data_IF_175684829938
#
_entry.id   IF_175684829938
#
_cell.length_a   1.000
_cell.length_b   1.000
_cell.length_c   1.000
_cell.angle_alpha   90.00
_cell.angle_beta   90.00
_cell.angle_gamma   90.00
#
_symmetry.space_group_name_H-M   'P 1'
#
loop_
_entity.id
_entity.type
_entity.pdbx_description
1 polymer ?
#
# COMPACT_ATOMS: atom_id res chain seq x y z
N UNK A 1 22.48 -46.44 -11.30
CA UNK A 1 20.81 -46.03 -12.08
C UNK A 1 20.76 -44.77 -10.99
N UNK A 2 21.00 -43.28 -11.53
CA UNK A 2 20.43 -42.25 -11.14
C UNK A 2 19.10 -42.33 -10.83
N UNK A 3 18.46 -42.39 -9.68
CA UNK A 3 16.76 -42.07 -8.97
C UNK A 3 16.65 -40.55 -9.47
N UNK A 4 15.55 -40.89 -10.01
CA UNK A 4 15.14 -39.61 -10.74
C UNK A 4 14.38 -38.95 -9.80
N UNK A 5 14.42 -38.19 -8.86
CA UNK A 5 13.60 -37.83 -8.15
C UNK A 5 11.75 -37.56 -8.65
N UNK A 6 11.29 -38.61 -7.40
CA UNK A 6 9.53 -38.54 -7.14
C UNK A 6 8.99 -36.75 -7.97
N UNK A 7 8.18 -36.81 -8.60
CA UNK A 7 7.43 -36.04 -8.95
C UNK A 7 6.58 -35.49 -7.54
N UNK A 8 7.01 -34.50 -7.05
CA UNK A 8 6.48 -33.80 -5.91
C UNK A 8 4.94 -33.61 -6.45
N UNK A 9 4.10 -34.49 -5.77
CA UNK A 9 2.68 -34.26 -6.32
C UNK A 9 1.97 -32.94 -5.66
N UNK A 10 0.80 -32.33 -5.76
CA UNK A 10 0.59 -31.24 -5.64
C UNK A 10 0.73 -30.98 -3.95
N UNK A 11 1.18 -30.08 -3.60
CA UNK A 11 1.97 -29.79 -2.16
C UNK A 11 0.65 -29.08 -1.62
N UNK A 12 0.70 -29.07 -0.16
CA UNK A 12 0.00 -28.30 0.50
C UNK A 12 -0.56 -26.94 -0.19
N UNK A 13 0.13 -26.12 -0.66
CA UNK A 13 -0.38 -25.06 -1.68
C UNK A 13 -1.04 -24.76 -2.74
N UNK A 14 -1.44 -26.42 -3.44
CA UNK A 14 -2.23 -26.43 -4.88
C UNK A 14 -3.68 -25.97 -4.63
N UNK A 15 -4.32 -25.87 -3.21
CA UNK A 15 -5.85 -25.46 -2.87
C UNK A 15 -5.84 -24.50 -2.21
N UNK A 16 -4.57 -23.12 -2.22
CA UNK A 16 -4.58 -22.18 -1.77
C UNK A 16 -5.71 -21.53 -2.60
N UNK A 17 -5.34 -21.27 -4.21
CA UNK A 17 -6.13 -20.43 -4.97
C UNK A 17 -7.79 -20.24 -4.99
N UNK A 18 -8.45 -21.34 -4.01
CA UNK A 18 -9.83 -21.69 -4.23
C UNK A 18 -10.36 -21.76 -2.39
N UNK A 19 -9.27 -21.36 -1.43
CA UNK A 19 -9.46 -21.33 -0.25
C UNK A 19 -9.95 -19.62 0.48
N UNK A 20 -10.41 -19.53 1.07
CA UNK A 20 -10.23 -18.34 2.14
C UNK A 20 -9.33 -17.93 3.05
N UNK A 21 -8.44 -17.06 3.26
CA UNK A 21 -7.70 -16.61 4.14
C UNK A 21 -7.64 -16.74 5.67
N UNK A 22 -8.78 -17.43 6.16
CA UNK A 22 -9.12 -17.95 7.45
C UNK A 22 -8.67 -19.31 7.30
N UNK A 23 -9.26 -20.09 6.21
CA UNK A 23 -8.83 -21.41 5.76
C UNK A 23 -7.25 -22.02 5.80
N UNK A 24 -6.77 -21.12 5.12
CA UNK A 24 -5.13 -20.77 4.66
C UNK A 24 -4.31 -20.82 6.12
N UNK A 25 -4.84 -19.55 7.08
CA UNK A 25 -4.77 -19.78 8.24
C UNK A 25 -4.60 -20.51 9.14
N UNK A 26 -5.96 -21.10 9.12
CA UNK A 26 -6.09 -22.47 9.82
C UNK A 26 -5.20 -23.70 9.73
N UNK A 27 -4.85 -24.06 8.04
CA UNK A 27 -4.09 -25.26 7.49
C UNK A 27 -2.66 -24.83 8.16
N UNK A 28 -2.25 -23.51 8.39
CA UNK A 28 -0.87 -23.55 8.30
C UNK A 28 -0.85 -23.31 10.28
N UNK A 29 -1.99 -23.19 10.81
CA UNK A 29 -1.64 -23.26 12.51
C UNK A 29 -1.16 -24.42 12.75
N UNK A 30 -2.10 -25.43 12.09
CA UNK A 30 -2.03 -27.19 12.49
C UNK A 30 -0.31 -27.75 12.39
N UNK A 31 -0.16 -27.06 11.53
CA UNK A 31 1.17 -27.40 10.62
C UNK A 31 2.59 -27.34 11.96
N UNK A 32 3.79 -28.30 12.02
CA UNK A 32 4.35 -28.23 12.89
C UNK A 32 5.52 -27.05 12.26
N UNK A 33 7.10 -26.30 13.48
CA UNK A 33 7.24 -25.78 13.14
C UNK A 33 8.19 -25.86 11.58
N UNK A 34 8.85 -27.58 11.55
CA UNK A 34 9.30 -28.26 10.75
C UNK A 34 8.53 -28.14 9.16
N UNK A 35 7.41 -28.41 9.19
CA UNK A 35 6.43 -28.38 8.17
C UNK A 35 6.27 -27.10 7.41
N UNK A 36 6.24 -25.80 8.06
CA UNK A 36 6.45 -24.54 7.80
C UNK A 36 7.44 -23.96 6.69
N UNK A 37 9.08 -24.92 7.90
CA UNK A 37 10.15 -23.90 6.78
C UNK A 37 9.46 -24.80 5.93
N UNK A 38 9.84 -26.25 5.76
CA UNK A 38 9.65 -27.13 4.26
C UNK A 38 8.97 -25.91 3.38
N UNK A 39 7.69 -25.60 3.73
CA UNK A 39 6.67 -24.68 3.13
C UNK A 39 6.89 -23.61 2.37
N UNK A 40 7.91 -22.90 3.18
CA UNK A 40 8.91 -22.04 2.62
C UNK A 40 9.87 -22.05 1.74
N UNK A 41 10.70 -23.27 2.35
CA UNK A 41 11.89 -23.45 1.24
C UNK A 41 11.24 -24.21 -0.37
N UNK A 42 10.67 -24.91 0.07
CA UNK A 42 9.37 -25.82 -1.03
C UNK A 42 8.74 -24.76 -2.65
N UNK A 43 7.77 -24.23 -1.56
CA UNK A 43 7.03 -22.86 -2.48
C UNK A 43 7.06 -21.71 -1.88
N UNK A 44 8.10 -20.84 -2.07
CA UNK A 44 8.56 -19.56 -1.76
C UNK A 44 7.80 -18.85 -2.66
N UNK A 45 7.30 -18.60 -2.94
CA UNK A 45 6.66 -17.78 -4.55
C UNK A 45 5.03 -17.39 -4.08
N UNK A 46 4.40 -18.91 -3.40
CA UNK A 46 3.23 -18.61 -3.16
C UNK A 46 2.85 -18.82 -1.61
N UNK A 47 3.93 -19.00 -0.55
CA UNK A 47 3.98 -18.60 0.81
C UNK A 47 3.91 -17.16 0.76
N UNK A 48 4.92 -16.70 0.07
CA UNK A 48 5.30 -14.78 -0.37
C UNK A 48 4.59 -14.34 -0.37
N UNK A 49 3.53 -14.36 -1.13
CA UNK A 49 2.30 -14.19 -2.02
C UNK A 49 1.02 -14.14 -1.97
N UNK A 50 0.54 -15.09 -0.99
CA UNK A 50 -1.13 -15.23 -0.58
C UNK A 50 -1.52 -15.07 0.46
N UNK A 51 -2.11 -14.44 0.89
CA UNK A 51 -3.09 -13.40 2.06
C UNK A 51 -3.44 -14.96 2.50
N UNK A 52 -3.45 -14.60 3.89
CA UNK A 52 -3.59 -15.47 4.98
C UNK A 52 -2.61 -16.05 5.61
N UNK A 53 -1.55 -16.32 4.74
CA UNK A 53 -0.11 -16.99 5.48
C UNK A 53 0.33 -15.88 6.36
N UNK A 54 0.54 -16.50 7.46
CA UNK A 54 1.49 -16.19 8.62
C UNK A 54 2.57 -14.56 7.90
N UNK A 55 2.73 -13.55 8.48
CA UNK A 55 3.79 -12.58 7.50
C UNK A 55 5.09 -13.22 8.28
N UNK A 56 5.10 -13.09 9.35
CA UNK A 56 7.01 -13.58 9.46
C UNK A 56 7.08 -14.80 8.24
N UNK A 57 6.27 -15.91 8.03
CA UNK A 57 6.86 -16.66 6.96
C UNK A 57 6.61 -16.02 5.35
N UNK A 58 5.50 -14.82 5.34
CA UNK A 58 5.53 -14.49 4.01
C UNK A 58 6.89 -13.41 4.05
N UNK A 59 7.80 -12.90 4.90
CA UNK A 59 9.07 -12.39 4.68
C UNK A 59 10.04 -13.37 4.50
N UNK A 60 9.98 -14.21 5.68
CA UNK A 60 11.02 -15.74 5.09
C UNK A 60 11.37 -16.19 3.79
N UNK A 61 9.42 -16.36 2.89
CA UNK A 61 9.76 -16.80 1.64
C UNK A 61 10.10 -15.67 1.08
N UNK A 62 9.73 -14.63 0.81
CA UNK A 62 10.20 -13.64 0.05
C UNK A 62 11.19 -13.03 -0.37
N UNK A 63 12.16 -13.30 1.01
CA UNK A 63 14.04 -13.26 1.11
C UNK A 63 14.41 -14.69 0.28
N UNK A 64 13.98 -15.25 -0.13
CA UNK A 64 14.19 -17.02 -0.91
C UNK A 64 13.81 -16.24 -2.04
N UNK A 65 12.84 -15.74 -2.67
CA UNK A 65 11.74 -14.95 -4.36
C UNK A 65 13.04 -14.18 -4.33
N UNK A 66 13.67 -13.06 -3.55
CA UNK A 66 14.26 -11.95 -3.67
C UNK A 66 15.96 -12.16 -4.10
N UNK A 67 16.52 -13.48 -3.35
CA UNK A 67 17.70 -13.89 -3.82
C UNK A 67 17.69 -14.33 -5.36
N UNK A 68 16.65 -15.06 -5.60
CA UNK A 68 16.38 -15.78 -6.91
C UNK A 68 16.23 -14.51 -8.12
N UNK A 69 15.53 -13.94 -7.36
CA UNK A 69 15.70 -12.61 -8.41
C UNK A 69 16.76 -11.89 -8.98
N UNK A 70 17.34 -11.64 -8.20
CA UNK A 70 18.94 -11.68 -8.15
C UNK A 70 19.90 -12.53 -9.16
N UNK A 71 19.51 -13.47 -9.11
CA UNK A 71 20.58 -14.62 -9.79
C UNK A 71 19.95 -14.68 -11.19
N UNK A 72 18.59 -14.64 -11.24
CA UNK A 72 18.06 -14.47 -12.46
C UNK A 72 17.93 -13.68 -13.39
N UNK A 73 18.23 -12.31 -12.52
CA UNK A 73 18.46 -11.03 -13.42
C UNK A 73 19.32 -10.41 -14.04
N UNK A 74 19.69 -10.95 -15.47
CA UNK A 74 20.78 -11.00 -16.22
C UNK A 74 20.92 -10.01 -17.22
N UNK A 75 19.88 -9.17 -17.28
CA UNK A 75 20.23 -7.80 -18.07
C UNK A 75 21.16 -6.69 -17.78
N UNK A 76 21.66 -6.22 -18.78
CA UNK A 76 23.23 -5.20 -18.88
C UNK A 76 22.53 -3.66 -18.55
N UNK A 77 21.26 -3.42 -19.19
CA UNK A 77 20.38 -2.40 -19.26
C UNK A 77 20.67 -1.39 -17.66
N UNK A 78 20.35 -0.18 -17.76
CA UNK A 78 19.98 0.29 -16.84
C UNK A 78 19.22 0.08 -15.76
N UNK A 79 18.02 -0.40 -16.01
CA UNK A 79 16.77 -0.84 -15.27
C UNK A 79 17.25 -2.15 -15.00
N UNK A 80 17.88 -2.77 -15.29
CA UNK A 80 18.26 -4.30 -14.88
C UNK A 80 18.98 -3.97 -13.78
N UNK A 81 20.55 -2.84 -14.25
CA UNK A 81 21.38 -2.49 -13.04
C UNK A 81 20.44 -2.59 -11.69
N UNK A 82 19.49 -1.12 -12.00
CA UNK A 82 18.41 -0.59 -10.61
C UNK A 82 17.70 -1.67 -10.09
N UNK A 83 17.29 -2.67 -10.68
CA UNK A 83 16.42 -3.64 -10.37
C UNK A 83 17.35 -4.61 -9.20
N UNK A 84 18.25 -5.68 -9.40
CA UNK A 84 19.56 -5.78 -8.96
C UNK A 84 19.71 -4.89 -7.77
N UNK A 85 19.96 -3.78 -7.76
CA UNK A 85 20.59 -2.84 -6.76
C UNK A 85 19.54 -2.94 -5.93
N UNK A 86 18.38 -2.98 -6.24
CA UNK A 86 16.96 -2.16 -5.09
C UNK A 86 16.78 -4.01 -4.29
N UNK A 87 16.96 -5.13 -5.18
CA UNK A 87 16.88 -6.38 -4.75
C UNK A 87 17.75 -6.50 -3.71
N UNK A 88 18.91 -6.50 -4.09
CA UNK A 88 19.87 -6.67 -2.93
C UNK A 88 20.03 -5.72 -1.54
N UNK A 89 19.69 -4.17 -1.94
CA UNK A 89 18.68 -3.32 -0.98
C UNK A 89 17.76 -4.43 0.08
N UNK A 90 16.79 -4.93 -0.45
CA UNK A 90 15.59 -5.70 0.10
C UNK A 90 15.96 -6.74 1.24
N UNK A 91 17.11 -7.39 0.34
CA UNK A 91 17.82 -8.48 1.37
C UNK A 91 18.92 -8.04 2.63
N UNK A 92 18.98 -6.72 2.75
CA UNK A 92 19.68 -5.98 3.79
C UNK A 92 18.93 -5.60 5.20
N UNK A 93 19.70 -5.21 6.02
CA UNK A 93 19.43 -4.42 6.90
C UNK A 93 19.14 -2.38 6.81
N UNK A 94 18.34 -2.80 7.93
CA UNK A 94 17.97 -1.16 7.52
C UNK A 94 18.26 -0.93 9.19
N UNK A 95 18.21 0.53 9.82
CA UNK A 95 18.12 0.89 10.97
C UNK A 95 16.64 0.96 11.50
N UNK A 96 16.24 0.74 12.72
CA UNK A 96 15.26 0.35 13.14
C UNK A 96 14.00 1.84 13.14
N UNK A 97 13.18 1.98 12.20
CA UNK A 97 12.56 3.27 12.00
C UNK A 97 11.78 4.02 13.60
N UNK A 98 11.34 2.80 14.37
CA UNK A 98 10.86 3.18 15.13
C UNK A 98 12.11 3.85 16.67
N UNK A 99 13.36 4.29 15.85
CA UNK A 99 14.37 4.43 16.68
C UNK A 99 15.02 3.83 17.90
N UNK A 100 14.65 2.44 17.99
CA UNK A 100 15.14 1.92 18.99
C UNK A 100 16.60 1.13 18.35
N UNK A 101 17.86 1.37 19.19
CA UNK A 101 18.92 0.52 18.62
C UNK A 101 19.03 -0.56 18.19
N UNK A 102 19.97 -0.47 16.76
CA UNK A 102 19.83 -2.02 16.46
C UNK A 102 19.66 -1.66 14.45
N UNK A 103 19.87 -2.68 13.89
CA UNK A 103 19.49 -2.58 12.63
C UNK A 103 18.49 -3.79 12.58
N UNK A 104 17.71 -3.91 11.74
CA UNK A 104 16.46 -4.63 11.30
C UNK A 104 16.23 -5.41 9.93
N UNK A 105 16.01 -6.76 9.53
CA UNK A 105 15.91 -7.22 8.21
C UNK A 105 14.34 -6.68 7.77
N UNK A 106 14.65 -6.11 6.54
CA UNK A 106 13.26 -5.51 5.85
C UNK A 106 12.41 -6.69 5.70
N UNK A 107 11.07 -6.34 5.76
CA UNK A 107 9.31 -7.21 5.95
C UNK A 107 8.96 -6.84 4.77
N UNK A 108 9.22 -7.72 3.64
CA UNK A 108 8.26 -8.08 2.65
C UNK A 108 7.37 -8.68 2.67
N UNK A 109 6.30 -8.38 2.55
CA UNK A 109 5.40 -8.97 2.80
C UNK A 109 4.58 -9.43 1.08
N UNK A 110 4.74 -9.17 0.37
CA UNK A 110 4.22 -9.34 -1.12
C UNK A 110 5.86 -9.40 -2.31
N UNK A 111 6.37 -9.98 -3.07
CA UNK A 111 7.40 -9.71 -3.95
C UNK A 111 6.92 -10.73 -5.59
N UNK A 112 6.54 -10.41 -6.19
CA UNK A 112 6.31 -10.67 -7.56
C UNK A 112 6.34 -9.65 -8.38
N UNK A 113 8.01 -9.86 -9.14
CA UNK A 113 8.46 -8.73 -10.20
C UNK A 113 7.57 -8.79 -11.46
N UNK A 114 6.95 -10.18 -12.12
CA UNK A 114 5.92 -10.72 -12.89
C UNK A 114 5.22 -9.45 -13.01
N UNK A 115 4.41 -9.32 -11.77
CA UNK A 115 2.92 -8.70 -11.21
C UNK A 115 3.20 -7.04 -11.23
N UNK A 116 4.67 -6.85 -10.93
CA UNK A 116 5.35 -5.27 -10.99
C UNK A 116 4.69 -5.19 -9.58
N UNK A 117 4.75 -6.30 -8.22
CA UNK A 117 4.11 -6.51 -6.92
C UNK A 117 5.23 -6.02 -5.72
N UNK A 118 5.30 -5.28 -5.23
CA UNK A 118 5.98 -5.61 -4.11
C UNK A 118 5.56 -4.48 -2.89
N UNK A 119 5.38 -5.47 -1.71
CA UNK A 119 4.25 -4.66 -0.37
C UNK A 119 5.57 -5.15 0.76
N UNK A 120 5.55 -4.10 1.57
CA UNK A 120 6.79 -3.73 2.37
C UNK A 120 6.36 -3.24 4.01
N UNK A 121 5.93 -3.95 5.34
CA UNK A 121 5.83 -3.76 6.23
C UNK A 121 6.81 -2.56 6.85
N UNK A 122 6.92 -1.54 7.60
CA UNK A 122 7.91 -0.46 7.84
C UNK A 122 7.42 -0.43 9.23
N UNK A 123 8.10 -0.79 10.40
CA UNK A 123 7.76 -0.65 11.87
C UNK A 123 7.74 -2.05 12.14
N UNK A 124 7.13 -2.18 13.78
CA UNK A 124 6.73 -3.03 14.35
C UNK A 124 5.64 -3.45 14.42
N UNK A 125 4.82 -4.08 14.47
CA UNK A 125 3.05 -4.57 14.19
C UNK A 125 2.34 -4.74 15.35
N UNK A 126 3.88 -5.54 16.02
CA UNK A 126 3.05 -5.96 17.73
C UNK A 126 3.29 -4.78 18.61
N UNK A 127 3.78 -3.91 17.99
CA UNK A 127 4.23 -2.44 19.18
C UNK A 127 3.07 -1.38 18.57
N UNK A 128 2.68 -1.63 17.49
CA UNK A 128 1.69 -0.47 16.55
C UNK A 128 0.60 -0.47 17.05
N UNK A 129 0.02 0.85 17.89
CA UNK A 129 -1.56 1.43 18.08
C UNK A 129 -1.90 1.85 17.19
N UNK A 130 -1.63 1.90 15.64
CA UNK A 130 -2.28 2.25 14.60
C UNK A 130 -1.35 1.60 13.37
N UNK A 131 -1.93 1.29 12.71
CA UNK A 131 -1.50 0.65 10.82
C UNK A 131 -2.07 1.61 9.89
N UNK A 132 -1.30 1.64 9.01
CA UNK A 132 -1.50 2.64 7.24
C UNK A 132 -1.29 1.73 6.32
N UNK A 133 -1.89 2.11 5.34
CA UNK A 133 -2.03 0.92 3.96
C UNK A 133 -1.15 2.49 3.08
N UNK A 134 -0.46 2.32 2.43
CA UNK A 134 -0.17 3.53 1.43
C UNK A 134 0.01 2.94 0.41
N UNK A 135 -0.94 3.19 -0.62
CA UNK A 135 -1.41 3.37 -2.01
C UNK A 135 -0.57 4.15 -2.82
N UNK A 136 0.25 4.41 -3.71
CA UNK A 136 0.98 5.30 -4.25
C UNK A 136 0.40 5.64 -5.76
N UNK A 137 0.84 6.15 -6.67
CA UNK A 137 0.01 7.12 -7.88
C UNK A 137 1.28 6.49 -8.82
N UNK A 138 0.82 7.57 -9.70
CA UNK A 138 1.68 7.02 -11.49
C UNK A 138 2.94 7.44 -11.65
N UNK A 139 3.69 6.42 -12.56
CA UNK A 139 5.26 6.42 -12.42
C UNK A 139 5.68 5.72 -11.19
N UNK A 140 5.13 4.89 -10.76
CA UNK A 140 5.14 3.66 -9.71
C UNK A 140 5.91 2.45 -10.07
N UNK A 141 7.48 2.27 -9.95
CA UNK A 141 7.59 0.73 -10.40
C UNK A 141 8.73 0.59 -9.59
N UNK A 142 8.59 -1.14 -9.08
CA UNK A 142 9.16 -1.43 -8.07
C UNK A 142 10.44 -0.76 -7.70
N UNK A 143 11.53 -0.75 -8.98
CA UNK A 143 12.99 -0.26 -8.84
C UNK A 143 12.51 1.37 -8.69
N UNK A 144 11.88 1.94 -8.33
CA UNK A 144 11.62 3.19 -8.60
C UNK A 144 10.86 3.51 -6.72
N UNK A 145 10.26 2.35 -6.50
CA UNK A 145 9.75 2.45 -5.01
C UNK A 145 10.49 2.75 -3.82
N UNK A 146 11.38 3.41 -3.43
CA UNK A 146 12.59 3.60 -2.73
C UNK A 146 12.05 5.40 -1.94
N UNK A 147 11.06 5.76 -2.72
CA UNK A 147 11.00 7.24 -2.13
C UNK A 147 9.79 6.94 -1.62
N UNK A 148 8.69 5.82 -1.63
CA UNK A 148 7.36 5.47 -1.04
C UNK A 148 7.89 5.04 0.27
N UNK A 149 9.32 4.07 0.37
CA UNK A 149 9.61 3.52 1.28
C UNK A 149 9.60 4.74 2.77
N UNK A 150 10.37 5.44 1.94
CA UNK A 150 11.29 6.56 2.72
C UNK A 150 10.41 7.59 3.55
N UNK A 151 8.73 8.01 2.79
CA UNK A 151 7.96 8.28 3.27
C UNK A 151 7.18 7.30 4.35
N UNK A 152 6.86 6.18 4.04
CA UNK A 152 6.24 5.27 5.28
C UNK A 152 6.73 5.43 6.38
N UNK A 153 8.38 5.67 6.28
CA UNK A 153 9.00 5.47 7.47
C UNK A 153 9.54 6.56 8.39
N UNK A 154 8.93 7.82 7.37
CA UNK A 154 8.94 9.51 8.34
C UNK A 154 8.31 9.00 9.68
N UNK A 155 7.14 8.02 8.83
CA UNK A 155 5.72 8.22 9.47
C UNK A 155 5.77 7.29 10.98
N UNK A 156 6.76 6.52 10.72
CA UNK A 156 6.90 5.19 11.82
C UNK A 156 8.08 6.09 12.64
N UNK A 157 8.58 6.82 12.10
CA UNK A 157 9.95 7.33 13.03
C UNK A 157 9.12 8.64 13.99
N UNK A 158 8.27 9.45 13.17
CA UNK A 158 7.15 10.70 13.79
C UNK A 158 6.55 10.32 15.08
N UNK A 159 6.26 9.01 15.14
CA UNK A 159 5.75 8.50 16.19
C UNK A 159 5.90 7.25 16.93
N UNK A 160 7.69 7.36 16.74
CA UNK A 160 8.59 6.51 18.55
C UNK A 160 7.96 5.06 17.58
N UNK A 161 7.10 4.60 16.55
CA UNK A 161 7.13 3.33 16.25
C UNK A 161 5.55 2.96 17.01
N UNK A 162 4.63 3.51 17.33
CA UNK A 162 3.27 3.96 17.40
C UNK A 162 2.38 3.31 16.57
N UNK A 163 3.00 3.71 14.95
CA UNK A 163 2.44 4.15 14.00
C UNK A 163 2.96 2.74 13.25
N UNK A 164 2.82 1.80 12.17
CA UNK A 164 2.87 1.02 11.43
C UNK A 164 2.43 1.50 10.15
N UNK A 165 3.46 1.47 8.88
CA UNK A 165 3.10 1.77 7.99
C UNK A 165 3.08 1.49 6.51
N UNK A 166 2.77 0.31 5.79
CA UNK A 166 2.63 -0.68 4.77
C UNK A 166 2.85 0.22 3.48
N UNK A 167 4.09 0.17 2.42
CA UNK A 167 4.02 0.47 1.34
C UNK A 167 3.34 -0.73 0.20
N UNK A 168 2.54 -0.44 -0.37
CA UNK A 168 1.90 -1.28 -1.28
C UNK A 168 1.83 -0.73 -2.96
N UNK A 169 2.54 -1.65 -3.40
CA UNK A 169 2.58 -2.04 -5.00
C UNK A 169 1.99 -3.35 -5.16
N UNK A 170 0.49 -3.50 -5.70
CA UNK A 170 -0.70 -4.42 -6.17
C UNK A 170 -0.07 -5.32 -7.12
N UNK A 171 0.47 -4.08 -7.90
CA UNK A 171 0.35 -4.55 -9.12
C UNK A 171 0.81 -3.28 -10.36
N UNK A 172 0.92 -3.15 -11.82
CA UNK A 172 1.79 -2.07 -12.91
C UNK A 172 0.65 -1.10 -12.27
N UNK A 173 1.04 0.15 -12.05
CA UNK A 173 0.54 1.32 -11.73
C UNK A 173 0.99 2.22 -13.39
N UNK A 174 -0.25 2.85 -14.08
CA UNK A 174 -0.10 3.54 -15.29
C UNK A 174 1.66 4.53 -15.16
N UNK A 175 2.04 4.58 -16.45
CA UNK A 175 3.21 5.06 -16.68
C UNK A 175 3.25 6.47 -17.32
N UNK A 176 3.31 8.01 -16.65
CA UNK A 176 2.91 8.93 -17.69
C UNK A 176 4.83 9.54 -17.77
N UNK A 177 4.78 9.94 -19.09
CA UNK A 177 6.18 10.24 -19.90
C UNK A 177 5.84 11.45 -20.63
N UNK A 178 4.89 11.60 -20.90
CA UNK A 178 4.84 12.91 -21.59
C UNK A 178 2.43 12.99 -21.79
N UNK A 179 2.76 14.33 -22.07
CA UNK A 179 0.94 14.75 -22.17
C UNK A 179 -0.02 13.83 -22.76
N UNK A 180 0.22 13.13 -23.44
CA UNK A 180 -0.32 12.08 -24.01
C UNK A 180 -0.70 10.54 -23.46
N UNK A 181 0.08 10.39 -22.98
CA UNK A 181 0.35 9.47 -21.48
C UNK A 181 -1.07 9.52 -20.53
N UNK A 182 -1.26 11.03 -20.43
CA UNK A 182 -2.23 11.55 -19.09
C UNK A 182 -3.56 10.72 -19.22
N UNK A 183 -3.84 11.25 -20.77
CA UNK A 183 -5.24 10.69 -21.63
C UNK A 183 -5.82 9.67 -21.83
N UNK A 184 -4.14 8.80 -22.26
CA UNK A 184 -4.17 7.34 -22.38
C UNK A 184 -4.05 6.24 -21.17
N UNK A 185 -2.92 7.13 -20.30
CA UNK A 185 -2.62 6.20 -19.55
C UNK A 185 -3.25 6.08 -17.78
N UNK A 186 -3.06 7.90 -17.38
CA UNK A 186 -3.59 8.33 -16.37
C UNK A 186 -4.99 8.21 -15.96
N UNK A 187 -5.72 8.59 -17.31
CA UNK A 187 -6.89 8.19 -17.58
C UNK A 187 -7.42 6.95 -17.82
N UNK A 188 -6.63 5.98 -17.68
CA UNK A 188 -7.38 4.37 -17.91
C UNK A 188 -7.65 4.09 -16.46
N UNK A 189 -8.99 3.35 -16.33
CA UNK A 189 -9.90 3.15 -15.15
C UNK A 189 -9.16 1.69 -15.41
N UNK A 190 -8.30 0.59 -15.62
CA UNK A 190 -7.93 -0.73 -16.04
C UNK A 190 -6.84 -1.35 -14.68
N UNK A 191 -6.16 -0.07 -14.49
CA UNK A 191 -4.91 -0.13 -13.78
C UNK A 191 -5.80 0.04 -11.90
N UNK A 192 -7.10 0.41 -11.99
CA UNK A 192 -7.61 0.52 -10.48
C UNK A 192 -8.18 -0.60 -10.31
N UNK A 193 -8.88 -1.14 -11.39
CA UNK A 193 -10.08 -2.05 -11.48
C UNK A 193 -8.95 -3.74 -11.51
N UNK A 194 -7.40 -3.39 -12.19
CA UNK A 194 -7.02 -4.81 -12.07
C UNK A 194 -6.41 -5.19 -10.60
N UNK A 195 -6.48 -3.79 -9.28
CA UNK A 195 -5.47 -3.86 -8.24
C UNK A 195 -6.32 -3.90 -7.26
N UNK A 196 -7.54 -3.36 -7.27
CA UNK A 196 -8.78 -3.38 -6.06
C UNK A 196 -9.25 -4.62 -5.97
N UNK A 197 -9.46 -5.33 -6.53
CA UNK A 197 -9.61 -6.99 -5.84
C UNK A 197 -8.62 -7.78 -4.85
N UNK A 198 -7.38 -7.03 -5.38
CA UNK A 198 -5.93 -8.10 -4.75
C UNK A 198 -6.01 -6.43 -3.16
N UNK A 199 -6.12 -5.26 -2.82
CA UNK A 199 -5.94 -4.06 -1.92
C UNK A 199 -7.26 -5.06 -1.52
N UNK A 200 -8.33 -5.20 -1.50
CA UNK A 200 -9.47 -5.63 -0.87
C UNK A 200 -8.86 -7.17 -0.40
N UNK A 201 -8.17 -7.82 -1.00
CA UNK A 201 -8.08 -9.43 -0.40
C UNK A 201 -6.98 -8.57 0.59
N UNK A 202 -6.15 -7.91 0.70
CA UNK A 202 -4.86 -7.78 1.08
C UNK A 202 -5.49 -6.85 2.40
N UNK A 203 -6.74 -5.95 3.03
CA UNK A 203 -7.01 -5.13 3.46
C UNK A 203 -8.09 -6.00 4.63
N UNK A 204 -8.15 -7.64 4.14
CA UNK A 204 -8.68 -8.40 4.89
C UNK A 204 -7.90 -8.89 5.46
N UNK A 205 -6.83 -9.16 5.03
CA UNK A 205 -5.37 -9.99 5.69
C UNK A 205 -4.81 -9.12 6.42
N UNK A 206 -4.88 -7.65 6.22
CA UNK A 206 -4.16 -6.62 7.32
C UNK A 206 -5.43 -6.97 8.53
N UNK A 207 -6.71 -6.98 8.54
CA UNK A 207 -7.56 -7.08 9.87
C UNK A 207 -7.68 -8.30 10.52
N UNK A 208 -7.60 -9.13 9.74
CA UNK A 208 -6.94 -10.17 10.51
C UNK A 208 -6.03 -10.43 11.48
N UNK A 209 -4.78 -9.63 10.94
CA UNK A 209 -3.18 -10.01 11.27
C UNK A 209 -3.44 -9.12 12.76
N UNK A 210 -3.66 -7.79 12.54
CA UNK A 210 -3.43 -6.61 13.29
C UNK A 210 -4.28 -7.21 14.92
N UNK A 211 -4.00 -6.42 15.94
CA UNK A 211 -4.42 -6.63 16.97
C UNK A 211 -5.73 -5.87 17.09
N UNK A 212 -6.87 -7.00 17.56
CA UNK A 212 -8.45 -5.74 18.16
C UNK A 212 -7.62 -4.85 18.62
N UNK A 213 -8.71 -3.53 18.27
CA UNK A 213 -8.68 -2.23 18.94
C UNK A 213 -7.60 -1.64 17.82
N UNK A 214 -6.71 -1.84 17.31
CA UNK A 214 -5.56 -1.09 16.49
C UNK A 214 -6.38 -0.91 14.95
N UNK A 215 -6.41 0.65 14.86
CA UNK A 215 -6.91 0.78 13.64
C UNK A 215 -6.03 0.55 12.85
N UNK A 216 -6.90 0.72 11.58
CA UNK A 216 -6.04 0.72 10.04
C UNK A 216 -6.45 1.42 9.35
N UNK A 217 -6.09 2.62 8.85
CA UNK A 217 -5.85 3.16 7.86
C UNK A 217 -5.31 3.16 6.29
N UNK A 218 -6.41 2.88 5.57
CA UNK A 218 -6.06 2.93 4.07
C UNK A 218 -5.78 4.08 3.10
N UNK A 219 -5.05 4.23 2.49
CA UNK A 219 -4.11 6.09 2.08
C UNK A 219 -4.63 5.48 0.66
N UNK A 220 -5.28 6.27 -0.34
CA UNK A 220 -4.57 6.07 -1.72
C UNK A 220 -4.29 7.79 -1.93
N UNK A 221 -2.95 7.88 -2.60
CA UNK A 221 -2.55 8.71 -3.11
C UNK A 221 -2.39 9.26 -4.57
N UNK A 222 -2.88 10.22 -5.03
CA UNK A 222 -2.68 10.46 -6.73
C UNK A 222 -3.79 9.19 -7.67
N UNK A 223 -3.17 8.63 -8.54
CA UNK A 223 -3.90 7.40 -8.83
C UNK A 223 -4.38 6.35 -8.11
N UNK A 224 -3.55 6.10 -6.50
CA UNK A 224 -4.07 5.33 -5.47
C UNK A 224 -5.26 5.65 -4.94
N UNK A 225 -5.45 6.92 -5.28
CA UNK A 225 -7.05 7.27 -4.88
C UNK A 225 -8.00 6.71 -5.26
N UNK A 226 -7.69 6.36 -6.65
CA UNK A 226 -8.97 5.27 -7.73
C UNK A 226 -8.98 4.05 -7.32
N UNK A 227 -7.39 3.55 -7.23
CA UNK A 227 -7.71 2.12 -6.78
C UNK A 227 -8.12 1.87 -5.39
N UNK A 228 -7.64 2.99 -4.58
CA UNK A 228 -8.62 2.68 -3.08
C UNK A 228 -10.35 2.60 -2.68
N UNK A 229 -10.24 3.70 -3.84
CA UNK A 229 -12.13 4.38 -3.77
C UNK A 229 -12.77 2.86 -4.58
N UNK A 230 -12.20 2.95 -5.86
CA UNK A 230 -12.69 1.33 -6.48
C UNK A 230 -12.86 -0.09 -5.32
N UNK A 231 -11.57 -0.30 -4.81
CA UNK A 231 -11.73 -0.88 -3.34
C UNK A 231 -12.57 -0.93 -2.36
N UNK A 232 -12.76 0.22 -2.41
CA UNK A 232 -14.19 0.46 -1.22
C UNK A 232 -15.45 0.32 -1.73
N UNK A 233 -15.70 0.16 -3.31
CA UNK A 233 -16.92 -0.64 -3.82
C UNK A 233 -16.74 -1.94 -3.38
N UNK A 234 -16.14 -2.74 -4.02
CA UNK A 234 -15.55 -4.36 -3.15
C UNK A 234 -15.63 -4.96 -2.30
N UNK A 235 -15.50 -4.13 -0.85
CA UNK A 235 -15.71 -4.67 0.35
C UNK A 235 -14.18 -4.42 0.85
N UNK A 236 -13.24 -3.02 0.62
CA UNK A 236 -12.03 -2.76 1.60
C UNK A 236 -12.72 -2.45 2.97
N UNK A 237 -11.60 -3.27 3.67
CA UNK A 237 -11.56 -2.95 5.07
C UNK A 237 -10.55 -2.24 5.58
N UNK A 238 -11.31 -1.16 6.54
CA UNK A 238 -10.75 -0.27 7.09
C UNK A 238 -11.55 0.53 8.32
N UNK A 239 -10.15 1.50 9.42
CA UNK A 239 -11.24 2.25 9.76
C UNK A 239 -11.35 4.05 9.13
N UNK A 240 -10.51 3.85 8.62
CA UNK A 240 -9.96 5.29 8.35
C UNK A 240 -9.77 5.09 6.68
N UNK A 241 -10.06 5.62 5.52
CA UNK A 241 -9.84 5.86 3.99
C UNK A 241 -9.53 7.61 3.99
N UNK A 242 -8.14 7.63 3.43
CA UNK A 242 -7.72 9.21 3.14
C UNK A 242 -7.45 9.04 1.37
N UNK A 243 -8.53 10.04 1.00
CA UNK A 243 -7.95 9.78 -0.64
C UNK A 243 -6.90 11.40 -0.58
N UNK A 244 -5.92 11.28 -1.02
CA UNK A 244 -4.89 12.17 -0.57
C UNK A 244 -4.08 13.05 -2.40
N UNK A 245 -4.75 14.10 -2.49
CA UNK A 245 -4.84 14.39 -4.01
C UNK A 245 -5.13 13.30 -5.26
N UNK A 246 -6.36 12.50 -4.73
CA UNK A 246 -6.78 11.36 -5.15
C UNK A 246 -7.35 12.14 -6.75
N UNK A 247 -7.05 11.07 -7.62
CA UNK A 247 -7.56 11.42 -8.93
C UNK A 247 -9.31 11.58 -9.22
N UNK A 248 -9.75 10.63 -8.09
CA UNK A 248 -11.42 10.58 -8.07
C UNK A 248 -11.63 9.40 -6.99
N UNK A 249 -13.25 9.36 -6.78
CA UNK A 249 -13.66 8.19 -5.70
C UNK A 249 -13.53 6.70 -6.22
N UNK A 250 -13.19 6.64 -7.32
CA UNK A 250 -13.19 5.30 -7.66
C UNK A 250 -14.00 5.39 -9.10
N UNK A 251 -13.52 3.84 -8.90
CA UNK A 251 -14.19 3.76 -10.75
C UNK A 251 -15.70 3.42 -10.55
N UNK A 252 -16.61 4.15 -11.14
CA UNK A 252 -18.20 4.16 -10.67
C UNK A 252 -18.70 4.42 -10.04
N UNK A 253 -17.71 5.71 -9.06
CA UNK A 253 -18.62 5.94 -7.69
C UNK A 253 -18.85 7.51 -7.87
N UNK A 254 -19.91 7.33 -7.89
CA UNK A 254 -20.68 8.43 -7.86
C UNK A 254 -21.23 9.69 -6.65
N UNK A 255 -21.17 8.63 -5.85
CA UNK A 255 -22.02 8.90 -4.37
C UNK A 255 -21.34 8.16 -3.63
N UNK A 256 -21.55 8.29 -2.20
CA UNK A 256 -21.26 8.02 -1.32
C UNK A 256 -21.69 6.28 -0.68
N UNK A 257 -23.33 6.46 -1.70
CA UNK A 257 -23.68 4.83 -1.50
C UNK A 257 -23.12 3.74 -2.31
N UNK A 258 -22.24 4.21 -3.51
CA UNK A 258 -21.53 3.69 -4.22
C UNK A 258 -20.18 2.35 -3.25
N UNK A 259 -19.87 3.09 -2.43
CA UNK A 259 -18.97 2.74 -1.52
C UNK A 259 -19.54 1.61 -0.75
N UNK A 260 -18.83 0.21 -0.35
CA UNK A 260 -19.62 -0.51 0.56
C UNK A 260 -18.22 -1.01 1.64
N UNK A 261 -17.36 -0.25 2.43
CA UNK A 261 -16.28 -0.84 2.84
C UNK A 261 -17.04 -2.15 4.25
N UNK A 262 -16.19 -3.06 4.61
CA UNK A 262 -16.90 -3.96 5.61
C UNK A 262 -17.53 -3.11 6.53
N UNK A 263 -16.03 -2.40 7.00
CA UNK A 263 -16.52 -1.47 8.32
C UNK A 263 -17.74 -0.47 7.92
N UNK A 264 -19.06 -0.94 8.68
CA UNK A 264 -19.82 -0.25 8.67
C UNK A 264 -19.70 1.70 8.98
N UNK A 265 -18.78 1.92 10.27
CA UNK A 265 -18.16 3.12 10.97
C UNK A 265 -16.74 3.92 10.11
N UNK A 266 -16.59 3.30 8.95
CA UNK A 266 -15.68 3.65 8.39
C UNK A 266 -15.51 5.42 8.32
N UNK A 267 -14.37 6.47 8.79
CA UNK A 267 -14.36 7.76 8.44
C UNK A 267 -13.68 7.82 7.20
N UNK A 268 -13.93 8.63 6.49
CA UNK A 268 -13.64 8.90 4.73
C UNK A 268 -12.89 10.40 5.29
N UNK A 269 -11.68 10.66 4.81
CA UNK A 269 -11.07 12.38 4.73
C UNK A 269 -10.69 12.24 3.28
N UNK A 270 -10.48 13.87 2.39
CA UNK A 270 -10.32 13.57 1.47
C UNK A 270 -8.78 14.66 2.10
N UNK A 271 -7.98 14.96 1.59
CA UNK A 271 -6.76 16.27 1.27
C UNK A 271 -6.63 16.54 -0.13
N UNK A 272 -6.85 18.23 -0.51
CA UNK A 272 -6.13 17.67 -1.88
C UNK A 272 -5.46 19.29 -1.49
N UNK A 273 -4.06 20.29 -2.40
CA UNK A 273 -4.28 21.39 -2.17
C UNK A 273 -4.22 21.91 -2.90
N UNK A 274 -4.21 23.31 -2.54
CA UNK A 274 -5.38 24.31 -3.74
C UNK A 274 -4.54 24.69 -4.67
N UNK A 275 -4.82 24.50 -5.94
CA UNK A 275 -4.12 25.00 -7.66
C UNK A 275 -3.12 23.20 -7.54
N UNK A 276 -2.93 22.01 -7.07
CA UNK A 276 -2.27 21.28 -7.69
C UNK A 276 -3.69 20.52 -9.11
N UNK A 277 -3.02 20.35 -10.31
CA UNK A 277 -3.05 19.60 -10.89
C UNK A 277 -4.37 18.82 -10.91
N UNK A 278 -4.12 17.71 -10.14
CA UNK A 278 -5.26 17.22 -10.10
C UNK A 278 -6.87 17.42 -9.63
N UNK A 279 -7.04 18.81 -9.32
CA UNK A 279 -8.29 19.51 -9.27
C UNK A 279 -9.25 19.36 -10.67
N UNK A 280 -7.97 19.99 -11.94
CA UNK A 280 -8.76 19.62 -13.39
C UNK A 280 -9.74 17.94 -13.50
N UNK A 281 -8.39 16.97 -13.22
CA UNK A 281 -8.80 15.37 -13.18
C UNK A 281 -10.07 14.94 -12.44
N UNK A 282 -10.28 15.92 -11.19
CA UNK A 282 -11.20 14.89 -10.17
C UNK A 282 -12.50 15.82 -10.46
N UNK A 283 -12.64 17.08 -10.99
CA UNK A 283 -13.90 17.22 -11.45
C UNK A 283 -14.97 16.82 -12.55
N UNK A 284 -14.25 16.29 -13.35
CA UNK A 284 -14.91 15.53 -14.60
C UNK A 284 -16.29 15.11 -13.98
N UNK A 285 -16.89 15.71 -14.33
CA UNK A 285 -18.19 14.62 -14.34
C UNK A 285 -18.58 13.00 -14.71
N UNK A 286 -18.80 11.94 -14.30
CA UNK A 286 -18.42 10.60 -15.14
C UNK A 286 -17.41 10.92 -15.33
N UNK A 287 -16.53 10.88 -15.28
CA UNK A 287 -14.95 10.64 -15.73
C UNK A 287 -14.59 9.18 -14.78
N UNK A 288 -13.37 8.40 -15.61
CA UNK A 288 -13.25 7.46 -15.50
C UNK A 288 -12.56 6.80 -13.75
N UNK A 289 -12.14 8.05 -13.40
CA UNK A 289 -11.92 7.90 -11.61
C UNK A 289 -12.90 8.31 -10.99
N UNK A 290 -14.58 8.19 -10.98
CA UNK A 290 -15.84 8.65 -10.59
C UNK A 290 -15.20 10.64 -9.91
N UNK A 291 -16.35 10.60 -8.99
CA UNK A 291 -16.32 11.63 -8.43
C UNK A 291 -15.61 12.34 -7.70
N UNK A 292 -15.77 13.77 -7.63
CA UNK A 292 -14.36 14.50 -6.47
C UNK A 292 -14.29 13.60 -5.51
N UNK A 293 -13.44 13.47 -4.77
CA UNK A 293 -13.22 12.90 -3.32
C UNK A 293 -13.53 14.20 -2.30
N UNK A 294 -13.14 15.46 -2.55
CA UNK A 294 -13.30 16.89 -1.66
C UNK A 294 -14.89 17.24 -1.62
N UNK A 295 -15.30 16.98 -2.47
CA UNK A 295 -16.71 17.52 -2.94
C UNK A 295 -18.10 16.30 -2.09
N UNK A 296 -17.07 15.03 -2.06
CA UNK A 296 -18.02 14.36 -2.12
C UNK A 296 -18.90 14.25 -0.26
N UNK A 297 -20.33 14.27 -0.06
CA UNK A 297 -20.91 14.18 1.38
C UNK A 297 -20.74 12.86 2.21
N UNK A 298 -20.43 13.50 3.53
CA UNK A 298 -19.92 12.13 4.47
C UNK A 298 -18.39 12.31 4.55
N UNK A 299 -17.02 12.60 3.00
CA UNK A 299 -16.23 12.77 3.59
C UNK A 299 -15.77 14.17 3.99
N UNK A 300 -15.13 14.29 5.25
CA UNK A 300 -14.11 15.12 5.89
C UNK A 300 -13.22 15.77 4.91
N UNK A 301 -13.09 16.87 4.26
CA UNK A 301 -11.84 17.53 3.52
C UNK A 301 -10.83 18.53 4.67
N UNK A 302 -9.82 17.79 4.56
CA UNK A 302 -8.75 18.49 5.38
C UNK A 302 -8.09 19.58 4.82
N UNK A 303 -7.25 20.61 5.07
CA UNK A 303 -7.03 21.74 4.74
C UNK A 303 -5.19 21.49 4.55
N UNK A 304 -4.22 21.64 3.62
CA UNK A 304 -2.92 21.61 3.92
C UNK A 304 -2.07 22.73 4.50
N UNK A 305 -2.82 23.63 4.82
CA UNK A 305 -1.88 25.27 5.64
C UNK A 305 -0.60 25.00 5.06
N UNK A 306 0.68 25.23 5.33
CA UNK A 306 1.73 25.60 5.09
C UNK A 306 2.74 24.86 5.40
N UNK A 307 3.80 24.70 4.45
CA UNK A 307 5.37 24.21 4.70
C UNK A 307 6.14 24.63 6.13
N UNK A 308 7.06 24.05 6.79
CA UNK A 308 7.75 24.60 7.98
C UNK A 308 8.92 25.59 7.61
N UNK A 309 9.10 25.70 6.27
CA UNK A 309 9.85 26.87 5.76
C UNK A 309 8.53 27.87 5.05
N UNK A 310 7.88 28.45 5.65
CA UNK A 310 6.62 29.51 5.32
C UNK A 310 5.74 29.21 4.49
N UNK A 311 6.25 28.49 3.34
CA UNK A 311 5.61 28.56 2.07
C UNK A 311 4.07 27.86 2.38
N UNK A 312 3.00 28.24 1.06
CA UNK A 312 2.14 27.31 1.23
C UNK A 312 2.10 26.31 0.70
N UNK A 313 1.46 25.08 0.90
CA UNK A 313 0.96 23.90 0.77
C UNK A 313 -0.34 23.81 -0.58
N UNK A 314 0.60 24.04 -1.71
CA UNK A 314 -0.03 24.82 -3.15
C UNK A 314 0.24 24.38 -4.00
N UNK A 315 -0.44 24.50 -5.70
CA UNK A 315 0.30 24.31 -6.86
C UNK A 315 1.08 22.79 -7.11
N UNK A 316 1.53 22.45 -8.05
CA UNK A 316 2.14 20.99 -8.82
C UNK A 316 2.84 20.92 -7.32
N UNK A 317 3.84 21.81 -7.03
CA UNK A 317 4.93 20.97 -5.72
C UNK A 317 4.37 20.35 -4.59
N UNK A 318 3.32 20.68 -4.27
CA UNK A 318 2.67 19.94 -3.17
C UNK A 318 2.04 19.03 -3.55
N UNK A 319 1.56 18.27 -4.90
CA UNK A 319 0.74 16.93 -5.37
C UNK A 319 1.63 15.86 -4.44
N UNK A 320 3.13 15.71 -4.41
CA UNK A 320 3.91 15.34 -3.77
C UNK A 320 4.60 15.80 -2.74
N UNK A 321 4.58 16.85 -2.30
CA UNK A 321 5.28 17.80 -1.28
C UNK A 321 4.23 17.32 0.07
N UNK A 322 2.73 17.42 0.11
CA UNK A 322 2.35 16.73 1.52
C UNK A 322 2.95 15.90 2.17
N UNK A 323 3.34 14.63 1.31
CA UNK A 323 3.96 13.65 1.74
C UNK A 323 5.65 13.95 2.21
N UNK A 324 6.30 14.19 0.70
CA UNK A 324 7.71 14.15 1.05
C UNK A 324 8.61 15.64 1.87
N UNK A 325 7.45 16.83 1.95
CA UNK A 325 8.11 17.38 3.10
C UNK A 325 7.81 18.01 4.22
N UNK A 326 8.20 18.35 5.63
CA UNK A 326 7.60 18.95 6.78
C UNK A 326 6.49 19.95 6.49
N UNK A 327 5.12 19.90 7.02
CA UNK A 327 4.00 20.62 6.94
C UNK A 327 3.15 20.27 8.06
N UNK A 328 2.16 21.52 7.57
CA UNK A 328 0.57 21.15 8.67
C UNK A 328 -0.23 19.77 7.78
N UNK A 329 -0.03 20.06 6.15
CA UNK A 329 -0.55 18.48 5.87
C UNK A 329 -0.11 17.43 5.98
N UNK A 330 1.44 17.07 5.90
CA UNK A 330 2.25 15.78 5.99
C UNK A 330 1.60 15.70 7.81
N UNK A 331 1.37 16.63 9.23
CA UNK A 331 0.92 16.38 10.31
C UNK A 331 -0.70 15.85 10.25
N UNK A 332 -0.95 16.69 9.57
CA UNK A 332 -2.46 16.53 9.22
C UNK A 332 -2.48 15.02 8.47
N UNK A 333 -2.02 14.66 7.25
CA UNK A 333 -1.76 13.15 7.06
C UNK A 333 -1.42 11.81 8.56
N UNK A 334 -0.56 12.21 9.30
CA UNK A 334 -0.06 11.66 10.08
C UNK A 334 -1.39 11.77 11.38
N UNK A 335 -1.83 12.91 11.98
CA UNK A 335 -3.15 12.65 12.64
C UNK A 335 -4.39 11.40 12.02
N UNK A 336 -4.52 11.79 10.66
CA UNK A 336 -5.76 10.46 10.05
C UNK A 336 -4.63 9.23 10.18
N UNK A 337 -3.49 8.77 10.22
CA UNK A 337 -3.10 7.60 10.73
C UNK A 337 -3.57 7.14 12.21
N UNK A 338 -3.57 8.37 12.63
CA UNK A 338 -3.16 7.73 14.45
C UNK A 338 -4.31 7.80 14.84
N UNK A 339 -5.43 8.78 14.76
CA UNK A 339 -6.52 9.02 14.71
C UNK A 339 -6.73 10.33 15.93
N UNK A 340 -5.46 11.26 15.63
CA UNK A 340 -5.91 12.21 16.60
C UNK A 340 -6.87 13.31 15.93
N UNK A 341 -8.19 13.19 16.49
CA UNK A 341 -9.40 13.75 16.64
C UNK A 341 -9.02 14.95 16.74
N UNK A 342 -8.24 15.61 17.67
CA UNK A 342 -8.41 17.33 17.89
C UNK A 342 -7.74 17.87 16.70
N UNK A 343 -6.63 17.57 16.17
CA UNK A 343 -5.65 17.34 15.36
C UNK A 343 -6.59 17.69 14.14
N UNK A 344 -7.50 16.96 13.55
CA UNK A 344 -8.28 16.37 12.39
C UNK A 344 -9.37 17.24 12.75
N UNK A 345 -10.53 17.97 14.09
CA UNK A 345 -10.95 18.77 13.80
C UNK A 345 -10.50 19.82 13.90
N UNK A 346 -9.62 20.40 14.22
CA UNK A 346 -8.57 21.76 13.78
C UNK A 346 -8.14 22.07 11.72
N UNK A 347 -7.75 20.77 11.34
CA UNK A 347 -7.51 20.40 9.61
C UNK A 347 -8.91 20.18 8.82
N UNK A 348 -10.11 20.14 9.31
CA UNK A 348 -11.46 20.04 8.48
C UNK A 348 -11.44 21.07 8.04
N UNK A 349 -11.96 21.51 6.73
CA UNK A 349 -12.66 22.50 6.10
C UNK A 349 -13.72 23.18 6.64
N UNK A 350 -13.94 24.77 6.64
CA UNK A 350 -15.01 24.87 7.14
C UNK A 350 -15.93 24.59 5.66
N UNK A 351 -16.97 24.72 5.68
CA UNK A 351 -18.26 24.07 4.43
C UNK A 351 -18.47 25.02 4.65
#
# INVERSE_FOLDING_TARGET
AATVPAAVGPGPVAGWPTMSQDRIAEQIAEMSPQQRDRLITEYPRQVGNTDGVPWPMRAAANRINIASAVLTETGADDDSRRRVALYRGLLGEIDDPSGRPGRIERQILAFDPARASLVELNGDLAAARSVAVLVPGVNTRIEDSAANTVTARRFVTATSGDAAVITYLGGPFPQVRDPVDVVTEAADPRYALDMAPRLVAFSEDVDRVVGDGVPVTVIGHSYGGSIVGTAETQGLTSDRTLFLAAAGAGVGVDDPGDWHNRNPTVLRFSMTAPGDFIEAVQGIPGGPHGADPDEMPTVVRLTTGTYDDGGRVAGWPAHSGMLNRPSDAWRTILAVITGDAPALHRAAAVS
#
